data_IF_669928243009
#
_entry.id   IF_669928243009
#
_cell.length_a   1.000
_cell.length_b   1.000
_cell.length_c   1.000
_cell.angle_alpha   90.00
_cell.angle_beta   90.00
_cell.angle_gamma   90.00
#
_symmetry.space_group_name_H-M   'P 1'
#
loop_
_entity.id
_entity.type
_entity.pdbx_description
1 polymer ?
#
# COMPACT_ATOMS: atom_id res chain seq x y z
N UNK A 1 40.60 -8.39 29.16
CA UNK A 1 39.92 -7.52 28.72
C UNK A 1 38.66 -7.91 27.14
N UNK A 2 37.92 -7.66 27.81
CA UNK A 2 36.31 -8.15 27.45
C UNK A 2 36.02 -6.47 26.38
N UNK A 3 35.77 -6.79 24.83
CA UNK A 3 35.82 -5.75 23.98
C UNK A 3 34.17 -4.99 24.66
N UNK A 4 33.91 -4.12 24.14
CA UNK A 4 32.90 -2.91 24.67
C UNK A 4 32.23 -3.37 23.52
N UNK A 5 30.77 -3.08 23.47
CA UNK A 5 29.44 -3.29 23.20
C UNK A 5 29.71 -2.40 21.85
N UNK A 6 30.26 -2.22 20.46
CA UNK A 6 29.61 -1.16 19.88
C UNK A 6 28.76 -2.13 18.49
N UNK A 7 28.24 -3.52 18.92
CA UNK A 7 27.73 -4.08 17.68
C UNK A 7 25.87 -3.33 18.35
N UNK A 8 25.91 -2.95 19.07
CA UNK A 8 24.08 -2.70 19.73
C UNK A 8 23.87 -1.55 19.05
N UNK A 9 24.74 -0.54 18.53
CA UNK A 9 24.11 0.51 17.13
C UNK A 9 23.70 0.08 16.11
N UNK A 10 25.30 -0.55 15.69
CA UNK A 10 24.97 -1.70 14.34
C UNK A 10 23.60 -2.00 13.92
N UNK A 11 23.26 -2.79 15.02
CA UNK A 11 21.85 -3.65 14.88
C UNK A 11 20.67 -2.84 14.87
N UNK A 12 20.32 -1.57 15.20
CA UNK A 12 19.50 -0.60 15.47
C UNK A 12 19.54 0.18 14.07
N UNK A 13 20.73 0.76 13.36
CA UNK A 13 20.34 1.60 12.12
C UNK A 13 20.04 0.07 11.07
N UNK A 14 20.26 -1.05 11.29
CA UNK A 14 20.47 -1.70 10.19
C UNK A 14 18.11 -2.36 10.33
N UNK A 15 18.10 -2.39 12.14
CA UNK A 15 16.52 -2.98 12.01
C UNK A 15 15.48 -1.33 11.31
N UNK A 16 16.15 -0.14 11.58
CA UNK A 16 15.33 0.25 10.65
C UNK A 16 15.61 0.49 9.21
N UNK A 17 16.68 -0.03 8.66
CA UNK A 17 16.65 0.02 7.01
C UNK A 17 15.48 -1.18 6.88
N UNK A 18 15.82 -2.20 7.38
CA UNK A 18 14.98 -3.25 7.33
C UNK A 18 13.85 -3.13 7.45
N UNK A 19 13.07 -2.91 8.18
CA UNK A 19 11.74 -2.44 8.49
C UNK A 19 11.47 -1.43 7.51
N UNK A 20 11.55 -0.21 7.22
CA UNK A 20 11.59 0.38 5.64
C UNK A 20 11.69 0.05 4.59
N UNK A 21 12.57 -0.91 4.02
CA UNK A 21 12.98 -1.76 2.79
C UNK A 21 11.68 -2.65 2.75
N UNK A 22 11.31 -3.75 4.32
CA UNK A 22 10.21 -4.55 4.18
C UNK A 22 8.82 -3.48 4.04
N UNK A 23 8.86 -2.08 4.57
CA UNK A 23 7.01 -1.43 4.10
C UNK A 23 7.26 -1.40 2.70
N UNK A 24 8.07 -0.82 2.27
CA UNK A 24 8.39 -0.08 0.72
C UNK A 24 8.31 -1.52 -0.42
N UNK A 25 8.96 -2.89 0.02
CA UNK A 25 8.60 -4.02 -0.70
C UNK A 25 7.18 -4.42 -0.47
N UNK A 26 6.42 -4.16 0.60
CA UNK A 26 4.92 -4.71 0.85
C UNK A 26 3.99 -3.74 0.21
N UNK A 27 4.59 -2.41 0.17
CA UNK A 27 3.48 -1.02 -0.94
C UNK A 27 3.88 -1.77 -2.15
N UNK A 28 4.94 -2.46 -3.23
CA UNK A 28 5.41 -2.99 -4.39
C UNK A 28 4.82 -4.15 -4.74
N UNK A 29 4.43 -5.29 -3.69
CA UNK A 29 3.42 -5.93 -4.00
C UNK A 29 2.13 -5.63 -3.70
N UNK A 30 2.04 -4.78 -2.82
CA UNK A 30 0.22 -4.42 -2.96
C UNK A 30 0.20 -3.66 -4.35
N UNK A 31 0.86 -2.86 -4.69
CA UNK A 31 0.41 -1.96 -5.94
C UNK A 31 0.17 -2.92 -7.29
N UNK A 32 0.65 -4.01 -7.76
CA UNK A 32 0.40 -4.27 -8.70
C UNK A 32 -1.34 -4.86 -8.94
N UNK A 33 -1.36 -5.47 -7.41
CA UNK A 33 -2.48 -5.84 -7.51
C UNK A 33 -3.64 -4.90 -7.50
N UNK A 34 -3.56 -3.76 -7.28
CA UNK A 34 -4.40 -2.62 -7.68
C UNK A 34 -4.46 -2.01 -8.87
N UNK A 35 -3.37 -2.22 -9.53
CA UNK A 35 -3.10 -1.68 -11.26
C UNK A 35 -3.46 -2.37 -11.72
N UNK A 36 -3.37 -3.98 -11.97
CA UNK A 36 -4.06 -4.57 -12.95
C UNK A 36 -5.43 -5.26 -13.11
N UNK A 37 -5.76 -4.83 -11.63
CA UNK A 37 -7.26 -5.23 -11.93
C UNK A 37 -8.28 -4.10 -11.32
N UNK A 38 -8.89 -2.96 -12.29
CA UNK A 38 -9.03 -2.03 -11.74
C UNK A 38 -10.87 -2.04 -10.96
N UNK A 39 -10.91 -2.52 -9.75
CA UNK A 39 -12.34 -3.43 -9.38
C UNK A 39 -13.26 -2.13 -9.12
N UNK A 40 -12.34 -0.88 -8.78
CA UNK A 40 -12.89 0.42 -9.00
C UNK A 40 -13.77 1.04 -10.00
N UNK A 41 -13.70 0.23 -10.98
CA UNK A 41 -14.70 0.02 -12.39
C UNK A 41 -15.80 -0.62 -12.35
N UNK A 42 -16.11 -1.72 -11.17
CA UNK A 42 -16.87 -2.62 -11.30
C UNK A 42 -18.28 -2.08 -11.40
N UNK A 43 -18.55 -0.95 -10.51
CA UNK A 43 -20.04 -0.26 -10.29
C UNK A 43 -20.17 0.39 -11.74
N UNK A 44 -19.22 0.30 -12.43
CA UNK A 44 -19.55 1.83 -13.59
C UNK A 44 -19.43 0.70 -14.86
N UNK A 45 -18.86 -0.70 -14.48
CA UNK A 45 -19.20 -1.82 -15.72
C UNK A 45 -20.62 -2.48 -15.55
N UNK A 46 -20.92 -2.24 -14.43
CA UNK A 46 -22.13 -3.37 -13.82
C UNK A 46 -23.63 -1.84 -14.25
N UNK A 47 -23.30 -0.93 -13.82
CA UNK A 47 -24.33 0.10 -14.69
C UNK A 47 -24.43 -0.15 -16.20
N UNK A 48 -23.14 0.17 -17.21
CA UNK A 48 -22.90 -0.51 -18.40
C UNK A 48 -23.32 -1.35 -18.87
N UNK A 49 -23.36 -2.68 -18.36
CA UNK A 49 -23.75 -3.84 -18.22
C UNK A 49 -25.68 -3.97 -17.96
N UNK A 50 -25.94 -3.17 -17.27
CA UNK A 50 -27.97 -3.00 -16.98
C UNK A 50 -28.06 -2.02 -18.19
N UNK A 51 -27.36 -0.85 -18.74
CA UNK A 51 -27.81 -0.38 -19.53
C UNK A 51 -27.84 -0.93 -21.47
N UNK A 52 -27.07 -1.72 -21.50
CA UNK A 52 -26.57 -2.49 -22.50
C UNK A 52 -27.63 -3.72 -22.46
N UNK A 53 -27.87 -4.28 -21.51
CA UNK A 53 -28.81 -5.76 -21.46
C UNK A 53 -30.09 -4.99 -21.50
N UNK A 54 -30.38 -4.05 -20.83
CA UNK A 54 -31.81 -3.57 -21.34
C UNK A 54 -32.49 -3.31 -22.80
N UNK A 55 -31.10 -2.69 -23.32
CA UNK A 55 -31.22 -2.38 -24.98
C UNK A 55 -31.31 -3.04 -25.78
N UNK A 56 -30.91 -4.70 -25.68
CA UNK A 56 -30.48 -5.18 -26.48
C UNK A 56 -31.61 -5.77 -26.33
N UNK A 57 -32.16 -6.45 -25.15
CA UNK A 57 -33.16 -6.83 -25.01
C UNK A 57 -34.82 -6.35 -25.80
N UNK A 58 -35.17 -5.05 -25.25
CA UNK A 58 -36.42 -4.91 -25.44
C UNK A 58 -37.16 -4.14 -26.72
N UNK A 59 -36.19 -3.16 -27.53
CA UNK A 59 -36.69 -2.75 -29.04
C UNK A 59 -35.82 -2.36 -29.64
N UNK A 60 -35.31 -2.24 -30.49
CA UNK A 60 -34.31 -1.70 -31.08
C UNK A 60 -34.43 -0.70 -32.09
N UNK A 61 -35.44 -0.22 -31.79
CA UNK A 61 -36.37 0.98 -32.38
C UNK A 61 -36.65 1.91 -31.37
N UNK A 62 -36.60 1.40 -29.94
CA UNK A 62 -36.51 2.12 -29.24
C UNK A 62 -35.00 2.64 -28.43
N UNK A 63 -34.28 2.34 -29.46
CA UNK A 63 -32.39 2.36 -28.53
C UNK A 63 -32.15 3.85 -29.07
N UNK A 64 -32.89 5.21 -29.88
CA UNK A 64 -33.06 6.06 -30.15
C UNK A 64 -33.18 7.19 -28.79
N UNK A 65 -34.56 6.78 -28.56
CA UNK A 65 -35.57 7.33 -27.51
C UNK A 65 -34.67 7.30 -26.38
N UNK A 66 -34.32 6.10 -25.96
CA UNK A 66 -33.53 5.95 -24.37
C UNK A 66 -31.87 6.54 -24.67
N UNK A 67 -31.01 6.53 -26.11
CA UNK A 67 -30.05 6.68 -25.98
C UNK A 67 -30.30 8.62 -25.53
N UNK A 68 -30.95 9.19 -26.15
CA UNK A 68 -31.31 10.69 -25.88
C UNK A 68 -31.62 11.04 -24.67
N UNK A 69 -32.03 10.37 -24.35
CA UNK A 69 -32.56 10.26 -22.35
C UNK A 69 -31.36 10.36 -21.43
N UNK A 70 -30.24 9.51 -22.08
CA UNK A 70 -28.99 8.55 -21.26
C UNK A 70 -27.90 9.68 -21.50
N UNK A 71 -27.68 9.93 -22.53
CA UNK A 71 -26.78 10.39 -23.26
C UNK A 71 -25.79 11.80 -22.32
N UNK A 72 -27.00 12.78 -21.63
CA UNK A 72 -26.75 13.68 -21.19
C UNK A 72 -26.51 13.60 -19.24
N UNK A 73 -27.03 12.34 -19.02
CA UNK A 73 -26.56 11.84 -17.92
C UNK A 73 -25.05 11.00 -17.39
N UNK A 74 -24.66 10.42 -18.60
CA UNK A 74 -23.81 9.86 -19.03
C UNK A 74 -22.28 10.40 -18.67
N UNK A 75 -21.19 10.50 -17.68
CA UNK A 75 -20.01 10.77 -17.53
C UNK A 75 -19.17 10.15 -17.78
N UNK A 76 -19.35 10.15 -19.06
CA UNK A 76 -18.00 9.38 -19.68
C UNK A 76 -18.52 9.19 -21.63
N UNK A 77 -17.60 9.00 -22.05
CA UNK A 77 -17.60 8.91 -23.69
C UNK A 77 -18.31 7.35 -23.49
N UNK A 78 -19.27 6.88 -24.64
CA UNK A 78 -19.92 5.49 -25.01
C UNK A 78 -19.82 5.29 -26.15
N UNK A 79 -19.64 4.13 -26.58
CA UNK A 79 -19.75 3.28 -28.76
C UNK A 79 -20.46 2.33 -28.07
N UNK A 80 -21.56 2.06 -29.20
CA UNK A 80 -21.98 1.19 -28.81
C UNK A 80 -21.74 0.28 -30.22
N UNK A 81 -21.83 -1.31 -30.29
CA UNK A 81 -21.21 -1.99 -31.44
C UNK A 81 -22.25 -3.26 -31.78
N UNK A 82 -22.60 -3.67 -32.34
CA UNK A 82 -22.86 -5.04 -32.50
C UNK A 82 -22.12 -6.39 -32.55
N UNK A 83 -22.54 -7.46 -32.10
CA UNK A 83 -21.31 -8.72 -32.46
C UNK A 83 -20.45 -8.78 -33.54
N UNK A 84 -20.84 -7.66 -34.58
CA UNK A 84 -19.83 -7.73 -35.50
C UNK A 84 -18.74 -6.15 -35.74
N UNK A 85 -19.36 -6.02 -34.90
CA UNK A 85 -18.23 -4.56 -34.16
C UNK A 85 -18.55 -3.63 -35.49
N UNK A 86 -19.69 -3.47 -35.62
CA UNK A 86 -20.27 -2.54 -36.54
C UNK A 86 -20.43 -1.60 -35.59
N UNK A 87 -20.31 -0.24 -35.87
CA UNK A 87 -20.70 0.90 -34.85
C UNK A 87 -22.15 0.89 -35.28
N UNK A 88 -22.96 1.34 -33.92
CA UNK A 88 -24.53 1.10 -33.98
C UNK A 88 -25.04 2.89 -33.42
N UNK A 89 -23.98 3.53 -32.37
CA UNK A 89 -24.22 4.97 -31.84
C UNK A 89 -22.94 5.52 -30.85
N UNK A 90 -22.47 6.20 -31.04
CA UNK A 90 -21.64 7.00 -30.29
C UNK A 90 -22.24 8.32 -29.78
N UNK A 91 -21.52 8.39 -28.35
CA UNK A 91 -21.89 10.22 -28.40
C UNK A 91 -20.88 10.92 -28.44
N UNK A 92 -20.05 10.32 -28.64
CA UNK A 92 -18.80 11.09 -29.08
C UNK A 92 -17.71 11.33 -30.75
N UNK A 93 -17.39 12.06 -31.10
CA UNK A 93 -16.77 12.32 -32.23
C UNK A 93 -15.34 12.77 -31.72
N UNK A 94 -13.84 11.82 -32.41
CA UNK A 94 -14.28 10.28 -32.98
C UNK A 94 -14.69 9.15 -32.33
N UNK A 95 -15.63 8.09 -32.59
CA UNK A 95 -16.14 7.18 -31.80
C UNK A 95 -14.79 6.48 -31.08
N UNK A 96 -15.09 5.77 -29.83
CA UNK A 96 -14.29 4.86 -29.50
C UNK A 96 -13.93 3.66 -30.09
N UNK A 97 -12.58 3.47 -30.17
CA UNK A 97 -12.29 2.12 -31.10
C UNK A 97 -13.39 0.74 -30.83
N UNK A 98 -13.47 -0.10 -31.68
CA UNK A 98 -14.11 -1.67 -31.42
C UNK A 98 -13.53 -2.47 -30.64
N UNK A 99 -14.28 -3.10 -30.01
CA UNK A 99 -13.34 -4.20 -29.24
C UNK A 99 -12.41 -5.04 -30.01
N UNK A 100 -11.42 -5.54 -29.51
CA UNK A 100 -10.25 -5.45 -29.69
C UNK A 100 -10.57 -7.20 -30.04
N UNK A 101 -10.03 -8.03 -30.69
CA UNK A 101 -10.02 -9.62 -30.83
C UNK A 101 -9.63 -10.04 -29.61
N UNK A 102 -8.22 -9.92 -28.75
CA UNK A 102 -8.55 -10.14 -27.20
C UNK A 102 -9.61 -10.07 -26.46
N UNK A 103 -9.89 -8.61 -26.31
CA UNK A 103 -11.26 -8.12 -25.81
C UNK A 103 -12.36 -9.03 -25.82
N UNK A 104 -12.78 -9.15 -27.31
CA UNK A 104 -13.39 -10.33 -27.89
C UNK A 104 -13.54 -11.59 -27.07
N UNK A 105 -12.64 -12.40 -26.74
CA UNK A 105 -12.14 -13.44 -26.44
C UNK A 105 -12.31 -13.45 -24.92
N UNK A 106 -11.88 -12.49 -23.99
CA UNK A 106 -12.07 -12.49 -22.98
C UNK A 106 -13.68 -12.31 -22.37
N UNK A 107 -14.67 -11.37 -23.26
CA UNK A 107 -16.11 -11.15 -23.12
C UNK A 107 -16.69 -12.71 -23.58
N UNK A 108 -16.04 -13.45 -23.93
CA UNK A 108 -16.92 -14.93 -24.09
C UNK A 108 -16.58 -15.70 -22.62
N UNK A 109 -15.56 -15.58 -21.99
CA UNK A 109 -15.65 -15.99 -20.98
C UNK A 109 -15.60 -14.85 -19.73
N UNK A 110 -16.02 -14.14 -19.92
CA UNK A 110 -16.63 -12.78 -18.65
C UNK A 110 -17.39 -12.33 -19.03
N UNK A 111 -18.80 -11.51 -18.85
CA UNK A 111 -19.71 -10.52 -19.33
C UNK A 111 -18.70 -9.22 -19.49
N UNK A 112 -17.63 -8.63 -18.92
CA UNK A 112 -17.07 -7.70 -19.17
C UNK A 112 -15.37 -7.95 -19.25
N UNK A 113 -15.22 -6.82 -19.91
CA UNK A 113 -13.51 -6.76 -19.95
C UNK A 113 -13.08 -5.33 -19.30
N UNK A 114 -12.24 -5.06 -18.27
CA UNK A 114 -11.44 -3.88 -17.30
C UNK A 114 -10.37 -3.85 -18.11
N UNK A 115 -10.09 -2.91 -19.06
CA UNK A 115 -9.04 -1.93 -19.47
C UNK A 115 -8.50 -0.41 -18.44
N UNK A 116 -7.42 -0.14 -18.07
CA UNK A 116 -7.24 0.80 -17.96
C UNK A 116 -7.74 2.45 -18.54
N UNK A 117 -9.05 3.00 -18.09
CA UNK A 117 -9.86 3.95 -18.56
C UNK A 117 -10.84 3.51 -19.93
N UNK A 118 -10.63 2.00 -20.08
CA UNK A 118 -11.78 1.65 -20.72
C UNK A 118 -12.24 0.72 -20.72
N UNK A 119 -13.89 -0.07 -20.59
CA UNK A 119 -14.99 -0.49 -20.01
C UNK A 119 -15.49 -1.60 -21.59
N UNK A 120 -15.20 -2.41 -21.70
CA UNK A 120 -16.17 -3.13 -22.72
C UNK A 120 -17.13 -4.18 -22.06
N UNK A 121 -18.27 -4.20 -22.34
CA UNK A 121 -19.15 -5.38 -21.97
C UNK A 121 -20.23 -5.43 -22.80
N UNK A 122 -20.27 -6.93 -22.78
CA UNK A 122 -21.26 -7.63 -23.69
C UNK A 122 -22.60 -7.29 -23.26
N UNK A 123 -23.52 -7.68 -23.79
CA UNK A 123 -24.68 -7.79 -23.66
C UNK A 123 -25.59 -9.58 -23.74
N UNK A 124 -26.04 -9.77 -22.70
CA UNK A 124 -26.60 -10.87 -21.96
C UNK A 124 -26.68 -12.48 -23.39
N UNK A 125 -27.19 -11.43 -24.03
CA UNK A 125 -27.80 -12.18 -25.34
C UNK A 125 -26.48 -12.19 -26.58
N UNK A 126 -25.41 -11.68 -26.28
CA UNK A 126 -24.56 -11.53 -27.07
C UNK A 126 -24.63 -10.45 -28.22
N UNK A 127 -26.01 -9.74 -28.43
CA UNK A 127 -26.12 -9.35 -29.89
C UNK A 127 -25.43 -7.81 -29.83
N UNK A 128 -24.93 -6.95 -28.65
CA UNK A 128 -24.47 -5.71 -28.59
C UNK A 128 -23.16 -5.61 -27.45
N UNK A 129 -22.43 -5.23 -28.09
CA UNK A 129 -21.18 -4.78 -27.44
C UNK A 129 -20.88 -3.41 -27.19
N UNK A 130 -20.85 -2.87 -25.79
CA UNK A 130 -20.42 -1.63 -25.48
C UNK A 130 -19.19 -1.33 -24.77
N UNK A 131 -18.63 -0.03 -25.35
CA UNK A 131 -17.19 0.33 -25.23
C UNK A 131 -17.78 2.03 -24.61
N UNK A 132 -17.50 1.60 -23.14
CA UNK A 132 -17.54 2.89 -22.21
C UNK A 132 -15.79 3.41 -21.44
N UNK A 133 -15.55 4.51 -22.15
CA UNK A 133 -14.58 5.56 -21.45
C UNK A 133 -14.82 6.37 -20.41
N UNK A 134 -14.49 5.97 -19.21
CA UNK A 134 -15.40 7.53 -17.98
C UNK A 134 -14.57 8.97 -18.28
N UNK A 135 -14.99 10.00 -18.65
CA UNK A 135 -14.68 11.10 -18.81
C UNK A 135 -13.35 11.33 -17.44
N UNK A 136 -13.69 10.64 -16.41
CA UNK A 136 -12.16 11.06 -15.41
C UNK A 136 -12.70 9.45 -14.75
N UNK A 137 -11.25 8.99 -15.10
CA UNK A 137 -11.59 7.68 -14.37
C UNK A 137 -10.93 8.46 -12.85
N UNK A 138 -11.57 8.28 -12.19
CA UNK A 138 -11.61 8.65 -10.65
C UNK A 138 -10.26 8.32 -10.04
N UNK A 139 -8.88 9.20 -9.80
CA UNK A 139 -7.79 8.64 -9.18
C UNK A 139 -8.33 7.69 -7.93
N UNK A 140 -7.84 6.77 -7.72
CA UNK A 140 -8.25 5.59 -6.53
C UNK A 140 -8.12 6.43 -5.20
N UNK A 141 -8.41 7.97 -5.03
CA UNK A 141 -8.00 8.50 -3.75
C UNK A 141 -8.61 7.45 -2.32
N UNK A 142 -9.32 7.02 -2.69
CA UNK A 142 -9.83 6.04 -1.54
C UNK A 142 -9.08 4.97 -1.27
N UNK A 143 -7.98 4.47 -2.02
CA UNK A 143 -7.32 3.29 -1.36
C UNK A 143 -5.32 4.43 -1.58
N UNK A 144 -5.21 5.60 -1.77
CA UNK A 144 -3.86 6.41 -2.28
C UNK A 144 -4.17 7.00 -0.93
N UNK A 145 -4.89 7.04 0.17
CA UNK A 145 -4.99 7.83 1.02
C UNK A 145 -4.92 7.26 2.37
N UNK A 146 -5.14 6.10 2.24
CA UNK A 146 -5.29 4.64 3.78
C UNK A 146 -3.81 4.69 3.75
N UNK A 147 -3.33 4.13 2.29
CA UNK A 147 -2.47 3.47 1.83
C UNK A 147 -0.93 4.59 2.60
N UNK A 148 -1.19 5.79 2.00
CA UNK A 148 -0.28 7.08 2.09
C UNK A 148 -0.37 7.45 3.71
N UNK A 149 -1.39 7.56 4.44
CA UNK A 149 -1.53 7.80 5.77
C UNK A 149 -1.44 6.44 6.41
N UNK A 150 -0.56 5.14 5.99
CA UNK A 150 -0.40 4.23 6.56
C UNK A 150 1.08 4.60 6.66
N UNK A 151 1.73 4.60 5.69
CA UNK A 151 3.07 5.06 5.21
C UNK A 151 4.04 6.24 6.32
N UNK A 152 2.75 7.27 6.24
CA UNK A 152 3.44 8.67 7.01
C UNK A 152 3.35 8.21 8.26
N UNK A 153 2.59 7.07 8.92
CA UNK A 153 2.48 6.42 9.97
C UNK A 153 3.63 6.20 10.46
N UNK A 154 3.98 5.25 9.97
CA UNK A 154 5.11 4.20 10.18
C UNK A 154 6.58 5.44 10.03
N UNK A 155 6.26 5.84 8.81
CA UNK A 155 8.07 6.80 9.22
C UNK A 155 7.48 7.80 10.21
N UNK A 156 6.69 8.52 10.68
CA UNK A 156 6.69 9.42 11.48
C UNK A 156 6.70 8.46 13.10
N UNK A 157 6.33 6.98 13.37
CA UNK A 157 6.95 6.12 14.21
C UNK A 157 8.37 5.91 14.26
N UNK A 158 8.80 6.02 13.16
CA UNK A 158 10.17 5.34 12.78
C UNK A 158 10.76 6.37 13.27
N UNK A 159 10.35 7.82 12.96
CA UNK A 159 11.25 9.03 12.75
C UNK A 159 11.33 9.19 14.35
N UNK A 160 10.01 9.50 15.35
CA UNK A 160 10.08 9.46 16.46
C UNK A 160 11.05 8.89 17.20
N UNK A 161 11.17 7.60 17.30
CA UNK A 161 12.04 6.52 17.76
C UNK A 161 13.36 6.71 17.85
N UNK A 162 13.50 7.02 16.33
CA UNK A 162 14.95 7.45 16.09
C UNK A 162 15.73 8.85 16.88
N UNK A 163 14.71 9.98 16.30
CA UNK A 163 14.89 11.02 17.31
C UNK A 163 15.49 10.96 18.69
N UNK A 164 14.31 10.23 19.64
CA UNK A 164 14.81 10.42 20.88
C UNK A 164 15.78 8.87 21.46
N UNK A 165 16.62 8.45 19.91
CA UNK A 165 17.81 7.10 20.28
C UNK A 165 18.73 7.91 20.00
N UNK A 166 19.15 9.26 19.30
CA UNK A 166 20.43 9.65 18.49
C UNK A 166 20.19 11.37 19.90
N UNK A 167 19.02 11.51 20.56
CA UNK A 167 18.98 12.69 21.36
C UNK A 167 20.12 12.43 22.73
N UNK A 168 19.97 11.82 23.01
CA UNK A 168 21.61 10.92 24.53
C UNK A 168 22.41 10.79 23.88
N UNK A 169 23.29 9.84 22.61
CA UNK A 169 24.69 9.75 22.31
C UNK A 169 25.25 11.24 21.68
N UNK A 170 23.96 12.46 21.06
CA UNK A 170 24.76 13.54 20.60
C UNK A 170 25.07 14.87 22.26
N UNK A 171 24.20 14.31 23.06
CA UNK A 171 24.55 15.31 24.28
C UNK A 171 25.77 14.57 25.14
N UNK A 172 26.21 13.44 24.80
CA UNK A 172 27.13 13.47 25.63
C UNK A 172 28.14 13.29 24.99
N UNK A 173 28.14 13.67 23.60
CA UNK A 173 29.22 14.21 22.68
C UNK A 173 29.36 15.28 22.62
N UNK A 174 28.44 15.96 23.18
CA UNK A 174 28.41 17.84 22.90
C UNK A 174 28.80 18.23 24.65
N UNK A 175 28.64 17.33 25.32
CA UNK A 175 29.08 17.58 26.91
C UNK A 175 30.48 17.10 26.74
N UNK A 176 31.12 16.12 26.45
CA UNK A 176 32.92 15.44 26.26
C UNK A 176 33.33 16.81 25.98
N UNK A 177 32.63 17.40 24.35
CA UNK A 177 33.56 18.03 23.85
C UNK A 177 34.17 19.74 24.40
N UNK A 178 32.21 20.11 25.13
CA UNK A 178 32.74 21.13 26.19
C UNK A 178 33.72 21.03 26.82
N UNK A 179 34.00 20.03 27.37
CA UNK A 179 34.83 19.77 28.69
C UNK A 179 36.08 19.57 28.02
N UNK A 180 36.54 18.82 27.26
CA UNK A 180 37.69 18.75 26.43
C UNK A 180 38.35 20.64 25.88
N UNK A 181 37.00 21.28 25.52
CA UNK A 181 37.40 22.76 24.92
C UNK A 181 37.56 23.97 26.38
N UNK A 182 37.40 23.32 27.29
CA UNK A 182 37.92 23.75 28.80
C UNK A 182 38.93 23.63 29.13
N UNK A 183 40.13 22.79 28.79
CA UNK A 183 41.23 22.50 28.73
C UNK A 183 41.28 21.35 29.81
N UNK A 184 39.92 20.36 30.34
CA UNK A 184 40.08 19.52 31.27
C UNK A 184 40.52 18.00 30.01
N UNK A 185 41.69 18.27 29.87
CA UNK A 185 42.36 16.91 29.55
C UNK A 185 42.70 15.56 29.99
N UNK A 186 41.68 15.41 30.82
CA UNK A 186 41.67 14.32 32.55
C UNK A 186 40.31 13.81 31.69
N UNK A 187 39.37 14.01 31.28
CA UNK A 187 38.35 13.88 31.13
C UNK A 187 38.73 12.89 29.71
N UNK A 188 39.11 11.85 30.11
CA UNK A 188 39.48 10.51 29.32
C UNK A 188 37.86 10.23 29.37
N UNK A 189 37.08 9.72 28.04
CA UNK A 189 35.93 9.27 27.94
C UNK A 189 35.46 8.01 28.84
N UNK A 190 35.42 8.36 29.82
CA UNK A 190 34.64 7.25 30.57
C UNK A 190 33.68 6.52 29.83
N UNK A 191 33.64 5.89 28.85
CA UNK A 191 32.78 5.04 28.16
C UNK A 191 32.36 3.69 29.53
N UNK A 192 31.60 4.05 30.06
CA UNK A 192 31.51 3.32 31.55
C UNK A 192 31.24 2.58 31.23
N UNK A 193 31.66 0.89 32.18
CA UNK A 193 31.53 -0.28 32.44
C UNK A 193 30.65 0.08 33.85
N UNK A 194 29.48 0.28 33.60
CA UNK A 194 28.73 0.92 34.67
C UNK A 194 27.68 -0.30 34.94
N UNK A 195 28.16 -1.22 35.15
CA UNK A 195 26.98 -2.89 34.62
C UNK A 195 27.39 -3.90 35.75
N UNK A 196 28.63 -3.64 36.64
CA UNK A 196 29.03 -4.68 37.56
C UNK A 196 29.17 -4.49 38.81
N UNK A 197 28.34 -4.12 39.02
CA UNK A 197 28.29 -3.64 40.80
C UNK A 197 27.26 -3.79 41.94
N UNK A 198 26.68 -4.42 40.51
CA UNK A 198 25.02 -4.97 41.61
C UNK A 198 24.54 -5.95 41.19
N UNK A 199 25.47 -6.83 41.63
CA UNK A 199 25.08 -8.50 42.34
C UNK A 199 26.42 -9.24 43.27
N UNK A 200 26.55 -9.44 44.07
CA UNK A 200 26.96 -10.31 44.94
C UNK A 200 26.88 -10.28 46.29
N UNK A 201 26.02 -10.42 46.97
CA UNK A 201 25.63 -10.77 48.48
C UNK A 201 25.68 -12.07 49.08
N UNK A 202 26.53 -13.43 48.42
CA UNK A 202 26.61 -14.28 48.89
C UNK A 202 28.00 -14.94 49.57
N UNK A 203 28.41 -14.50 51.12
CA UNK A 203 29.04 -15.55 51.74
C UNK A 203 28.93 -14.73 52.97
N UNK A 204 27.83 -15.74 53.96
CA UNK A 204 28.02 -15.98 55.27
C UNK A 204 27.79 -17.94 54.86
N UNK A 205 28.80 -17.81 55.07
CA UNK A 205 29.26 -20.06 55.67
C UNK A 205 27.87 -19.60 56.33
N UNK A 206 27.10 -21.12 56.82
CA UNK A 206 27.09 -21.33 58.08
C UNK A 206 27.84 -22.32 58.30
N UNK A 207 28.57 -22.74 59.51
CA UNK A 207 29.09 -24.01 60.08
C UNK A 207 28.58 -24.76 60.77
N UNK A 208 28.34 -26.07 59.85
CA UNK A 208 27.81 -27.54 60.14
C UNK A 208 28.43 -27.84 61.31
N UNK A 209 27.93 -27.75 62.82
CA UNK A 209 28.64 -27.87 63.77
C UNK A 209 27.51 -29.26 63.66
N UNK A 210 28.51 -30.81 63.99
CA UNK A 210 28.42 -31.62 64.39
C UNK A 210 28.27 -31.68 66.32
N UNK A 211 26.96 -32.83 66.43
CA UNK A 211 27.40 -33.19 67.88
C UNK A 211 25.64 -34.55 68.01
N UNK A 212 26.12 -35.37 67.79
CA UNK A 212 26.91 -36.50 68.67
C UNK A 212 25.73 -36.84 70.08
N UNK A 213 24.93 -38.00 70.07
CA UNK A 213 24.62 -38.63 71.21
C UNK A 213 23.24 -38.23 71.81
N UNK A 214 22.58 -38.83 71.80
CA UNK A 214 22.57 -40.33 72.42
C UNK A 214 21.02 -41.39 72.87
N UNK A 215 21.32 -42.67 72.31
CA UNK A 215 20.78 -43.87 73.48
C UNK A 215 19.45 -43.63 74.07
#
# INVERSE_FOLDING_TARGET
>A
MRRPPRRRLVYRVYGFVAVLALAIMAALLILPRYTRSPRYLEPHAALAQYLIDRWSVKNPHELDTVWARIEPRLRGKLSLFDAGGKLLRTNITPPLDAPTAVEKRELAAAKWSLEWGRIVVRSDDGSMIGVYAPTRAGFPWSYVLPLGAMILVLVGVASVWFSRRLARPLDLLATAARRFGAGDTTARADLGTESDLRHHPSERRQPRVLLLEGR
#
